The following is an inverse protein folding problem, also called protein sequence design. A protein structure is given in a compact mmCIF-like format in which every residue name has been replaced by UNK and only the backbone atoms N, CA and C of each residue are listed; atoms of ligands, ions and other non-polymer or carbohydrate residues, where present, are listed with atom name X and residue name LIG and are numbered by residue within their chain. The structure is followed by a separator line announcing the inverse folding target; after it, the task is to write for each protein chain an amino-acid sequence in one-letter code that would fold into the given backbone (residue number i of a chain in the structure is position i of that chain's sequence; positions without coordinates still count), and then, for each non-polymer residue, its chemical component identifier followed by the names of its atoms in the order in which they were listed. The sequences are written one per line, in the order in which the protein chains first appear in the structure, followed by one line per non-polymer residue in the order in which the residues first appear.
data_IF_763805226207
#
_entry.id   IF_763805226207
#
_cell.length_a   1.000
_cell.length_b   1.000
_cell.length_c   1.000
_cell.angle_alpha   90.00
_cell.angle_beta   90.00
_cell.angle_gamma   90.00
#
_symmetry.space_group_name_H-M   'P 1'
#
loop_
_entity.id
_entity.type
_entity.pdbx_description
1 polymer ?
#
# COMPACT_ATOMS: atom_id res chain seq x y z
N UNK A 1 76.32 12.32 11.08
CA UNK A 1 75.54 12.52 11.60
C UNK A 1 76.33 13.99 12.25
N UNK A 2 77.07 14.66 11.86
CA UNK A 2 77.86 15.76 12.30
C UNK A 2 77.43 17.38 12.37
N UNK A 3 76.35 17.63 11.78
CA UNK A 3 75.49 18.40 11.59
C UNK A 3 74.72 19.58 12.19
N UNK A 4 74.16 18.69 12.92
CA UNK A 4 72.95 18.70 14.17
C UNK A 4 73.74 19.06 15.32
N UNK A 5 75.29 17.98 15.87
CA UNK A 5 75.91 18.09 17.07
C UNK A 5 77.25 19.57 16.66
N UNK A 6 77.59 19.77 15.59
CA UNK A 6 78.16 20.83 15.46
C UNK A 6 77.31 22.57 15.41
N UNK A 7 76.07 22.12 14.84
CA UNK A 7 74.97 23.54 15.43
C UNK A 7 74.52 23.78 16.55
N UNK A 8 74.51 22.59 17.14
CA UNK A 8 73.98 22.49 18.63
C UNK A 8 75.59 23.08 19.55
N UNK A 9 76.86 22.76 19.35
CA UNK A 9 78.19 23.18 20.25
C UNK A 9 78.06 24.12 19.60
N UNK A 10 77.89 25.22 18.76
CA UNK A 10 78.53 26.55 18.63
C UNK A 10 78.14 27.57 19.19
N UNK A 11 76.56 27.21 19.48
CA UNK A 11 75.89 28.18 20.02
C UNK A 11 74.76 27.60 21.02
N UNK A 12 74.78 26.96 22.11
CA UNK A 12 73.56 25.84 22.37
C UNK A 12 72.59 26.72 22.61
N UNK A 13 72.29 27.69 23.20
CA UNK A 13 71.17 28.52 24.04
C UNK A 13 70.86 29.03 22.09
N UNK A 14 71.31 29.83 21.45
CA UNK A 14 70.56 30.46 20.40
C UNK A 14 70.26 29.40 19.35
N UNK A 15 70.84 28.80 19.39
CA UNK A 15 70.56 27.84 18.19
C UNK A 15 69.13 26.41 19.06
N UNK A 16 69.37 26.31 20.08
CA UNK A 16 68.25 25.57 20.44
C UNK A 16 66.41 26.19 20.55
N UNK A 17 66.59 27.55 20.88
CA UNK A 17 65.71 28.95 20.86
C UNK A 17 65.14 28.77 19.69
N UNK A 18 66.13 28.79 18.41
CA UNK A 18 65.30 28.77 16.95
C UNK A 18 64.79 27.11 16.32
N UNK A 19 65.23 26.44 16.69
CA UNK A 19 64.67 25.13 16.60
C UNK A 19 63.00 24.96 17.21
N UNK A 20 63.21 25.67 18.61
CA UNK A 20 62.06 25.40 19.40
C UNK A 20 60.57 26.35 18.82
N UNK A 21 61.53 27.85 18.03
CA UNK A 21 60.28 28.68 17.18
C UNK A 21 60.09 28.17 16.02
N UNK A 22 60.78 27.25 15.28
CA UNK A 22 60.70 26.58 14.05
C UNK A 22 59.36 25.34 14.16
N UNK A 23 59.68 25.05 15.50
CA UNK A 23 58.58 24.26 15.66
C UNK A 23 57.26 24.46 15.96
N UNK A 24 57.26 25.53 16.46
CA UNK A 24 55.84 26.51 17.01
C UNK A 24 55.31 26.81 15.90
N UNK A 25 56.31 27.34 15.44
CA UNK A 25 55.68 27.54 13.37
C UNK A 25 54.69 26.89 12.75
N UNK A 26 55.60 25.62 12.57
CA UNK A 26 55.55 24.77 12.28
C UNK A 26 54.17 23.93 12.50
N UNK A 27 53.74 23.84 13.86
CA UNK A 27 52.41 23.47 14.95
C UNK A 27 51.61 24.36 14.35
N UNK A 28 51.78 25.45 14.33
CA UNK A 28 50.06 26.77 14.09
C UNK A 28 50.26 26.50 12.87
N UNK A 29 51.19 26.41 11.73
CA UNK A 29 50.74 25.87 10.18
C UNK A 29 49.69 24.58 10.04
N UNK A 30 50.07 23.49 10.50
CA UNK A 30 49.18 22.37 10.82
C UNK A 30 48.09 22.40 11.78
N UNK A 31 47.88 23.52 12.34
CA UNK A 31 46.55 23.73 13.08
C UNK A 31 45.88 24.49 12.67
N UNK A 32 46.29 25.44 11.62
CA UNK A 32 45.93 26.06 10.46
C UNK A 32 44.98 25.59 9.39
N UNK A 33 46.08 24.52 9.05
CA UNK A 33 45.29 23.79 7.33
C UNK A 33 44.52 23.04 8.24
N UNK A 34 44.32 21.94 9.31
CA UNK A 34 43.89 21.58 9.87
C UNK A 34 42.26 22.10 9.89
N UNK A 35 41.95 23.18 10.73
CA UNK A 35 40.50 23.84 10.63
C UNK A 35 40.42 24.33 9.05
N UNK A 36 41.26 24.19 8.14
CA UNK A 36 40.92 24.85 6.94
C UNK A 36 40.24 23.67 5.87
N UNK A 37 40.61 22.69 6.69
CA UNK A 37 40.52 21.19 5.97
C UNK A 37 38.90 20.87 6.49
N UNK A 38 38.87 20.96 7.65
CA UNK A 38 37.36 20.87 8.28
C UNK A 38 36.52 21.63 8.03
N UNK A 39 36.78 22.65 7.92
CA UNK A 39 35.76 23.68 7.31
C UNK A 39 35.22 23.47 6.08
N UNK A 40 36.03 23.33 5.29
CA UNK A 40 35.83 22.70 3.60
C UNK A 40 35.03 21.58 3.57
N UNK A 41 35.48 20.37 4.46
CA UNK A 41 34.48 19.53 4.98
C UNK A 41 33.14 19.52 5.09
N UNK A 42 32.89 20.39 6.37
CA UNK A 42 32.38 20.44 7.33
C UNK A 42 30.82 21.82 6.09
N UNK A 43 31.42 22.51 5.39
CA UNK A 43 30.47 22.84 4.16
C UNK A 43 29.70 21.47 3.03
N UNK A 44 30.47 21.06 3.16
CA UNK A 44 30.34 19.96 2.17
C UNK A 44 29.18 19.19 2.57
N UNK A 45 29.76 18.68 3.69
CA UNK A 45 28.30 17.89 4.79
C UNK A 45 26.90 18.71 5.15
N UNK A 46 27.06 19.79 5.52
CA UNK A 46 25.83 20.89 5.20
C UNK A 46 25.12 20.87 4.03
N UNK A 47 25.94 21.13 2.70
CA UNK A 47 25.12 20.82 1.53
C UNK A 47 23.96 19.52 1.24
N UNK A 48 24.70 18.94 1.70
CA UNK A 48 24.30 17.18 1.63
C UNK A 48 22.89 17.01 2.75
N UNK A 49 23.15 17.77 3.46
CA UNK A 49 22.09 17.67 4.80
C UNK A 49 20.94 18.56 4.18
N UNK A 50 21.18 19.73 3.57
CA UNK A 50 19.90 20.30 3.28
C UNK A 50 19.40 19.86 1.96
N UNK A 51 20.07 18.67 1.33
CA UNK A 51 19.44 18.34 -0.02
C UNK A 51 18.68 17.03 0.62
N UNK A 52 19.25 16.39 1.09
CA UNK A 52 18.53 15.15 2.43
C UNK A 52 17.09 15.66 3.18
N UNK A 53 17.46 17.00 3.48
CA UNK A 53 16.08 16.92 4.39
C UNK A 53 14.61 17.61 3.41
N UNK A 54 15.52 18.11 2.00
CA UNK A 54 14.73 18.37 1.20
C UNK A 54 14.17 17.06 0.38
N UNK A 55 14.82 16.42 0.00
CA UNK A 55 14.06 15.21 -0.16
C UNK A 55 13.30 14.25 0.23
N UNK A 56 13.47 14.07 1.67
CA UNK A 56 12.73 13.74 2.87
C UNK A 56 11.52 15.20 2.77
N UNK A 57 11.32 16.21 2.58
CA UNK A 57 9.90 17.04 2.56
C UNK A 57 9.75 17.00 1.32
N UNK A 58 9.73 16.54 0.02
CA UNK A 58 9.56 15.84 -0.35
C UNK A 58 8.80 14.39 -0.75
N UNK A 59 9.78 14.15 -0.30
CA UNK A 59 8.83 12.34 -0.22
C UNK A 59 7.78 11.91 1.41
N UNK A 60 7.63 13.20 2.22
CA UNK A 60 6.20 13.49 3.28
C UNK A 60 5.15 13.64 2.30
N UNK A 61 5.68 14.26 1.92
CA UNK A 61 4.38 14.98 0.27
C UNK A 61 3.79 13.91 -0.63
N UNK A 62 4.76 12.98 -0.98
CA UNK A 62 4.44 12.30 -1.91
C UNK A 62 3.57 10.57 -1.30
N UNK A 63 4.14 10.73 0.04
CA UNK A 63 3.41 9.56 0.91
C UNK A 63 1.52 10.27 1.53
N UNK A 64 2.02 11.63 1.59
CA UNK A 64 0.02 12.33 1.97
C UNK A 64 -0.54 12.35 0.55
N UNK A 65 -0.09 12.44 -0.43
CA UNK A 65 -0.58 12.04 -1.94
C UNK A 65 -1.00 10.56 -1.71
N UNK A 66 -0.12 9.84 -1.61
CA UNK A 66 -0.18 8.61 -1.99
C UNK A 66 -1.77 8.23 -0.57
N UNK A 67 -1.61 8.25 0.79
CA UNK A 67 -2.31 8.28 1.64
C UNK A 67 -3.82 8.70 1.29
N UNK A 68 -3.97 9.69 0.41
CA UNK A 68 -5.13 10.08 -0.06
C UNK A 68 -6.00 8.73 -1.00
N UNK A 69 -4.88 9.18 -2.01
CA UNK A 69 -5.61 8.03 -3.50
C UNK A 69 -5.97 6.34 -2.87
N UNK A 70 -5.14 5.94 -1.38
CA UNK A 70 -5.35 4.99 -0.91
C UNK A 70 -6.87 4.77 -0.30
N UNK A 71 -7.31 6.02 0.39
CA UNK A 71 -8.39 6.51 1.17
C UNK A 71 -9.55 6.50 0.09
N UNK A 72 -9.18 7.09 -1.41
CA UNK A 72 -10.44 7.13 -1.98
C UNK A 72 -10.77 5.42 -2.85
N UNK A 73 -9.47 4.73 -3.10
CA UNK A 73 -9.50 3.53 -3.60
C UNK A 73 -10.46 2.42 -2.31
N UNK A 74 -10.24 3.02 -1.29
CA UNK A 74 -10.90 2.27 -0.12
C UNK A 74 -12.27 2.68 -0.31
N UNK A 75 -12.57 3.97 -0.46
CA UNK A 75 -13.97 4.13 -0.82
C UNK A 75 -14.52 2.98 -1.81
N UNK A 76 -14.02 3.69 -2.88
CA UNK A 76 -14.24 3.01 -4.47
C UNK A 76 -14.87 1.21 -4.31
N UNK A 77 -13.65 0.69 -3.52
CA UNK A 77 -13.99 -0.37 -2.68
C UNK A 77 -15.10 -1.45 -1.97
N UNK A 78 -15.57 -0.40 -1.00
CA UNK A 78 -16.59 -0.16 -0.30
C UNK A 78 -18.38 -0.30 -0.95
N UNK A 79 -17.60 0.53 -2.27
CA UNK A 79 -19.24 0.60 -3.22
C UNK A 79 -19.40 -0.84 -3.95
N UNK A 80 -18.15 -0.96 -4.43
CA UNK A 80 -18.39 -2.02 -5.01
C UNK A 80 -18.86 -3.64 -3.96
N UNK A 81 -18.06 -3.41 -2.82
CA UNK A 81 -18.87 -4.22 -1.89
C UNK A 81 -20.46 -4.35 -2.07
N UNK A 82 -21.13 -3.10 -1.87
CA UNK A 82 -22.48 -2.84 -1.24
C UNK A 82 -23.11 -3.19 -2.92
N UNK A 83 -22.79 -2.63 -4.09
CA UNK A 83 -23.14 -3.48 -5.28
C UNK A 83 -23.12 -5.11 -5.74
N UNK A 84 -21.97 -5.68 -5.27
CA UNK A 84 -22.21 -7.20 -5.15
C UNK A 84 -22.98 -7.30 -4.24
N UNK A 85 -22.83 -7.21 -2.56
CA UNK A 85 -24.39 -8.02 -2.10
C UNK A 85 -25.83 -7.44 -2.49
N UNK A 86 -25.96 -6.67 -3.08
CA UNK A 86 -27.15 -6.29 -3.52
C UNK A 86 -27.18 -6.95 -5.15
N UNK A 87 -26.29 -7.26 -5.46
CA UNK A 87 -26.60 -8.19 -7.14
C UNK A 87 -26.86 -9.56 -6.52
N UNK A 88 -25.93 -10.08 -5.26
CA UNK A 88 -26.57 -11.72 -4.60
C UNK A 88 -28.07 -11.53 -4.14
N UNK A 89 -28.19 -10.51 -3.87
CA UNK A 89 -29.91 -10.30 -3.04
C UNK A 89 -30.84 -10.60 -4.59
N UNK A 90 -30.45 -9.48 -5.61
CA UNK A 90 -31.45 -10.14 -6.98
C UNK A 90 -30.67 -11.06 -7.56
N UNK A 91 -29.79 -11.85 -7.57
CA UNK A 91 -29.52 -13.31 -8.32
C UNK A 91 -30.82 -14.15 -7.05
N UNK A 92 -30.46 -14.19 -5.72
CA UNK A 92 -31.07 -15.29 -4.85
C UNK A 92 -32.64 -14.93 -5.48
N UNK A 93 -33.54 -13.91 -5.40
CA UNK A 93 -34.87 -13.89 -5.71
C UNK A 93 -35.00 -13.99 -7.53
N UNK A 94 -33.97 -13.74 -7.96
CA UNK A 94 -34.39 -14.27 -9.42
C UNK A 94 -34.29 -15.77 -9.90
N UNK A 95 -33.19 -16.57 -8.87
CA UNK A 95 -33.61 -17.67 -8.71
C UNK A 95 -34.71 -18.29 -8.00
N UNK A 96 -35.70 -17.64 -7.18
CA UNK A 96 -36.45 -18.52 -6.25
C UNK A 96 -37.64 -17.75 -7.51
N UNK A 97 -37.67 -16.70 -7.95
CA UNK A 97 -38.92 -16.14 -9.20
C UNK A 97 -38.87 -17.26 -10.33
N UNK A 98 -37.41 -17.56 -10.91
CA UNK A 98 -37.13 -18.50 -11.95
C UNK A 98 -37.56 -20.12 -11.39
N UNK A 99 -36.95 -20.52 -10.30
CA UNK A 99 -37.70 -21.83 -9.71
C UNK A 99 -39.59 -21.84 -9.97
N UNK A 100 -40.07 -20.71 -9.21
CA UNK A 100 -41.73 -20.64 -9.23
C UNK A 100 -42.35 -21.14 -10.62
N UNK A 101 -41.64 -20.15 -11.47
CA UNK A 101 -41.78 -20.11 -13.03
C UNK A 101 -41.72 -21.27 -13.65
N UNK A 102 -40.79 -21.96 -13.36
CA UNK A 102 -40.68 -23.27 -14.03
C UNK A 102 -41.60 -24.20 -13.38
N UNK A 103 -42.07 -24.31 -11.77
CA UNK A 103 -42.53 -24.95 -10.93
C UNK A 103 -43.76 -25.13 -11.74
N UNK A 104 -44.62 -23.74 -11.82
CA UNK A 104 -45.61 -23.42 -12.39
C UNK A 104 -45.96 -23.80 -14.26
N UNK A 105 -44.71 -23.81 -14.99
CA UNK A 105 -44.93 -24.37 -16.03
C UNK A 105 -45.10 -25.99 -16.29
N UNK A 106 -44.35 -26.67 -15.56
CA UNK A 106 -44.36 -28.02 -15.39
C UNK A 106 -45.64 -28.22 -14.94
N UNK A 107 -46.26 -27.51 -13.84
CA UNK A 107 -47.59 -28.32 -13.14
C UNK A 107 -48.51 -28.21 -14.24
N UNK A 108 -48.38 -27.17 -15.03
CA UNK A 108 -49.53 -26.89 -16.40
C UNK A 108 -49.58 -28.02 -17.25
N UNK A 109 -47.84 -28.32 -17.59
CA UNK A 109 -47.86 -29.60 -18.31
C UNK A 109 -48.45 -31.18 -17.89
N UNK A 110 -47.68 -31.22 -16.42
CA UNK A 110 -48.59 -32.39 -15.95
C UNK A 110 -50.02 -32.57 -16.09
N UNK A 111 -50.38 -31.71 -15.64
CA UNK A 111 -52.13 -31.27 -16.24
C UNK A 111 -52.22 -31.68 -16.97
N UNK A 112 -52.08 -30.91 -18.56
CA UNK A 112 -52.16 -31.59 -19.56
C UNK A 112 -52.12 -32.94 -19.69
N UNK A 113 -51.32 -33.64 -19.01
CA UNK A 113 -50.61 -35.05 -19.47
C UNK A 113 -51.69 -35.94 -18.72
N UNK A 114 -52.48 -35.05 -17.85
CA UNK A 114 -53.74 -35.29 -16.78
C UNK A 114 -53.11 -36.48 -15.66
N UNK A 115 -52.23 -36.03 -15.44
CA UNK A 115 -51.31 -36.25 -14.06
C UNK A 115 -52.26 -35.95 -12.77
N UNK A 116 -52.35 -36.49 -11.36
CA UNK A 116 -53.21 -36.17 -10.47
C UNK A 116 -52.38 -34.99 -9.40
N UNK A 117 -53.24 -34.32 -8.98
CA UNK A 117 -53.18 -33.82 -7.87
C UNK A 117 -51.53 -33.98 -6.97
N UNK A 118 -51.76 -34.88 -6.69
CA UNK A 118 -50.61 -35.58 -5.57
C UNK A 118 -49.56 -35.95 -6.60
N UNK A 119 -49.45 -36.27 -8.06
CA UNK A 119 -47.94 -36.70 -8.52
C UNK A 119 -47.61 -35.48 -9.36
N UNK A 120 -48.37 -34.02 -9.26
CA UNK A 120 -47.62 -33.02 -9.31
C UNK A 120 -47.26 -32.25 -8.31
N UNK A 121 -47.83 -32.35 -7.25
CA UNK A 121 -47.55 -32.05 -6.29
C UNK A 121 -45.92 -32.56 -5.32
N UNK A 122 -46.06 -33.30 -5.94
CA UNK A 122 -44.78 -34.41 -5.63
C UNK A 122 -43.78 -34.26 -6.43
N UNK A 123 -43.89 -33.66 -7.08
CA UNK A 123 -42.70 -33.19 -8.46
C UNK A 123 -42.43 -31.76 -8.55
N UNK A 124 -43.63 -30.93 -8.35
CA UNK A 124 -43.49 -29.33 -8.50
C UNK A 124 -42.93 -28.80 -7.02
N UNK A 125 -43.03 -29.50 -6.25
CA UNK A 125 -43.13 -29.18 -4.82
C UNK A 125 -44.52 -27.88 -4.05
N UNK A 126 -45.32 -27.79 -5.48
CA UNK A 126 -46.06 -26.98 -4.73
C UNK A 126 -47.22 -27.71 -3.95
N UNK A 127 -48.09 -26.70 -3.55
CA UNK A 127 -49.40 -27.16 -2.66
C UNK A 127 -50.42 -27.62 -3.36
N UNK A 128 -51.47 -28.15 -2.76
CA UNK A 128 -52.81 -28.91 -2.99
C UNK A 128 -53.54 -27.76 -4.25
N UNK A 129 -53.77 -26.40 -2.89
CA UNK A 129 -54.33 -25.40 -3.23
C UNK A 129 -54.07 -24.44 -4.21
N UNK A 130 -52.50 -24.65 -4.85
CA UNK A 130 -51.59 -24.01 -5.84
C UNK A 130 -52.20 -24.52 -7.16
N UNK A 131 -51.94 -25.95 -7.19
CA UNK A 131 -52.39 -26.55 -8.40
C UNK A 131 -53.84 -27.12 -8.58
N UNK A 132 -55.18 -26.76 -7.59
CA UNK A 132 -55.86 -27.41 -8.07
C UNK A 132 -56.68 -25.81 -9.13
N UNK A 133 -56.60 -24.74 -8.99
CA UNK A 133 -56.81 -24.19 -10.15
C UNK A 133 -55.95 -24.16 -11.93
N UNK A 134 -55.12 -24.92 -11.16
CA UNK A 134 -54.51 -25.23 -12.79
C UNK A 134 -55.12 -26.36 -13.19
N UNK A 135 -55.47 -27.09 -12.68
CA UNK A 135 -55.91 -28.81 -13.23
C UNK A 135 -57.56 -28.40 -13.12
N UNK A 136 -58.13 -27.10 -13.33
CA UNK A 136 -59.52 -26.93 -13.26
C UNK A 136 -59.29 -25.85 -14.55
N UNK A 137 -58.25 -25.52 -15.00
CA UNK A 137 -58.09 -24.78 -16.20
C UNK A 137 -57.07 -25.38 -17.73
N UNK A 138 -56.30 -25.91 -17.09
CA UNK A 138 -55.49 -26.81 -17.93
C UNK A 138 -55.30 -28.53 -17.84
N UNK A 139 -56.47 -28.85 -16.88
CA UNK A 139 -56.31 -30.38 -16.47
C UNK A 139 -57.21 -31.33 -17.86
N UNK A 140 -56.47 -32.26 -18.25
CA UNK A 140 -57.10 -32.91 -19.33
C UNK A 140 -58.13 -33.72 -18.71
N UNK A 141 -59.45 -33.05 -19.27
CA UNK A 141 -60.84 -33.80 -18.68
C UNK A 141 -61.00 -34.81 -18.96
#
# INVERSE_FOLDING_TARGET
MDFFQNFIQLDPINNTVKILLFIFLLSLIIIVCAFYFDFLKNKKNEKKISILERAIKDLIEEFRTLELSLSDQKKILNDYKYILERLDQEISRLADSSQGDSNITNAIKMANEGKSIEEISQITGMTKEEIEPIMKYHGRT
#
